data_IF_226915688436
#
_entry.id   IF_226915688436
#
_cell.length_a   1.000
_cell.length_b   1.000
_cell.length_c   1.000
_cell.angle_alpha   90.00
_cell.angle_beta   90.00
_cell.angle_gamma   90.00
#
_symmetry.space_group_name_H-M   'P 1'
#
loop_
_entity.id
_entity.type
_entity.pdbx_description
1 polymer ?
#
# COMPACT_ATOMS: atom_id res chain seq x y z
N UNK A 1 8.59 -10.54 -10.37
CA UNK A 1 8.92 -12.41 -10.33
C UNK A 1 7.53 -12.35 -10.17
N UNK A 2 6.04 -12.62 -10.95
CA UNK A 2 4.97 -13.36 -10.33
C UNK A 2 4.75 -14.72 -10.14
N UNK A 3 5.13 -14.66 -8.93
CA UNK A 3 4.47 -16.19 -8.60
C UNK A 3 3.12 -17.11 -9.40
N UNK A 4 2.83 -17.97 -9.78
CA UNK A 4 1.86 -17.74 -10.38
C UNK A 4 1.74 -19.37 -9.45
N UNK A 5 0.90 -19.31 -8.31
CA UNK A 5 0.44 -19.96 -7.55
C UNK A 5 -0.88 -20.45 -8.46
N UNK A 6 -0.94 -21.58 -9.30
CA UNK A 6 -2.25 -22.15 -9.50
C UNK A 6 -3.45 -21.40 -9.71
N UNK A 7 -3.28 -21.12 -11.44
CA UNK A 7 -4.42 -20.41 -12.01
C UNK A 7 -5.80 -21.51 -11.97
N UNK A 8 -5.83 -21.89 -10.55
CA UNK A 8 -7.10 -23.01 -10.63
C UNK A 8 -8.09 -22.25 -10.64
N UNK A 9 -9.37 -21.63 -11.63
CA UNK A 9 -10.44 -21.28 -11.35
C UNK A 9 -11.23 -22.13 -10.53
N UNK A 10 -11.66 -21.82 -9.13
CA UNK A 10 -12.35 -22.34 -8.47
C UNK A 10 -13.89 -22.41 -8.62
N UNK A 11 -14.53 -21.53 -9.48
CA UNK A 11 -15.46 -21.58 -9.76
C UNK A 11 -15.75 -22.19 -10.75
N UNK A 12 -14.94 -22.76 -11.48
CA UNK A 12 -14.53 -23.63 -12.45
C UNK A 12 -14.67 -25.28 -11.90
N UNK A 13 -13.95 -25.28 -10.45
CA UNK A 13 -14.19 -26.54 -9.86
C UNK A 13 -15.29 -26.92 -9.25
N UNK A 14 -15.76 -25.92 -8.51
CA UNK A 14 -17.10 -25.79 -7.70
C UNK A 14 -18.38 -26.13 -8.55
N UNK A 15 -18.30 -26.07 -10.00
CA UNK A 15 -19.32 -25.98 -11.43
C UNK A 15 -19.07 -27.53 -11.62
N UNK A 16 -18.40 -28.31 -11.28
CA UNK A 16 -17.93 -29.83 -10.87
C UNK A 16 -18.91 -30.39 -10.40
N UNK A 17 -19.04 -31.82 -10.87
CA UNK A 17 -20.34 -33.05 -10.08
C UNK A 17 -19.91 -33.20 -8.81
N UNK A 18 -18.38 -33.55 -8.95
CA UNK A 18 -17.76 -33.81 -8.05
C UNK A 18 -17.44 -33.29 -6.60
N UNK A 19 -17.93 -31.71 -6.74
CA UNK A 19 -17.99 -30.47 -6.01
C UNK A 19 -19.50 -30.51 -5.56
N UNK A 20 -20.46 -31.98 -5.55
CA UNK A 20 -21.86 -31.55 -5.26
C UNK A 20 -22.06 -31.20 -3.96
N UNK A 21 -21.38 -32.12 -3.07
CA UNK A 21 -21.47 -32.00 -1.76
C UNK A 21 -20.97 -30.50 -1.11
N UNK A 22 -20.07 -30.07 -1.23
CA UNK A 22 -19.55 -28.95 -1.24
C UNK A 22 -20.33 -27.66 -1.49
N UNK A 23 -21.18 -27.69 -2.71
CA UNK A 23 -21.64 -26.54 -3.44
C UNK A 23 -23.52 -26.64 -1.82
N UNK A 24 -24.01 -27.76 -1.54
CA UNK A 24 -25.13 -28.13 -1.32
C UNK A 24 -24.66 -27.22 0.58
N UNK A 25 -23.52 -26.63 1.19
CA UNK A 25 -22.75 -25.92 2.19
C UNK A 25 -22.67 -24.73 1.54
N UNK A 26 -22.62 -24.20 0.95
CA UNK A 26 -22.73 -22.92 0.34
C UNK A 26 -24.52 -22.13 0.52
N UNK A 27 -24.17 -20.80 1.13
CA UNK A 27 -25.29 -19.97 0.87
C UNK A 27 -24.76 -18.50 0.33
N UNK A 28 -25.81 -18.30 -0.56
CA UNK A 28 -25.23 -17.53 -1.85
C UNK A 28 -26.12 -16.12 -1.67
N UNK A 29 -25.49 -14.93 -1.32
CA UNK A 29 -25.94 -13.83 -0.92
C UNK A 29 -25.76 -12.82 -2.24
N UNK A 30 -26.81 -12.04 -2.75
CA UNK A 30 -26.35 -11.33 -3.23
C UNK A 30 -26.44 -9.53 -3.10
N UNK A 31 -25.75 -8.57 -3.44
CA UNK A 31 -25.57 -7.65 -2.58
C UNK A 31 -25.61 -6.78 -3.94
N UNK A 32 -26.00 -5.48 -3.57
CA UNK A 32 -25.52 -4.35 -4.52
C UNK A 32 -24.40 -3.39 -4.65
N UNK A 33 -23.77 -2.40 -5.91
CA UNK A 33 -22.95 -1.73 -5.46
C UNK A 33 -23.06 -1.03 -4.84
N UNK A 34 -22.05 -0.88 -3.55
CA UNK A 34 -21.63 0.16 -2.29
C UNK A 34 -22.04 -0.54 -1.44
N UNK A 35 -22.44 -2.01 -1.56
CA UNK A 35 -22.79 -2.42 0.08
C UNK A 35 -22.03 -2.78 0.93
N UNK A 36 -21.98 -2.66 1.85
CA UNK A 36 -21.14 -3.16 2.97
C UNK A 36 -21.45 -5.00 3.11
N UNK A 37 -20.39 -5.41 3.16
CA UNK A 37 -20.54 -7.41 3.27
C UNK A 37 -19.93 -7.29 4.78
N UNK A 38 -18.19 -6.52 5.39
CA UNK A 38 -18.56 -6.84 6.56
C UNK A 38 -17.82 -5.62 7.07
N UNK A 39 -18.03 -5.13 8.03
CA UNK A 39 -17.42 -3.89 8.86
C UNK A 39 -16.43 -3.98 10.07
N UNK A 40 -15.93 -5.43 10.22
CA UNK A 40 -15.36 -5.90 11.30
C UNK A 40 -15.66 -7.32 11.49
N UNK A 41 -14.75 -8.07 12.45
CA UNK A 41 -14.88 -9.16 13.22
C UNK A 41 -16.46 -9.27 13.54
N UNK A 42 -17.21 -10.16 13.20
CA UNK A 42 -18.54 -10.67 13.53
C UNK A 42 -18.48 -12.07 13.82
N UNK A 43 -19.40 -12.09 14.56
CA UNK A 43 -19.49 -13.53 14.87
C UNK A 43 -21.23 -14.06 14.92
N UNK A 44 -21.32 -14.88 14.13
CA UNK A 44 -20.55 -16.10 13.50
C UNK A 44 -19.40 -15.57 12.33
N UNK A 45 -17.95 -15.83 12.24
CA UNK A 45 -17.39 -15.66 11.45
C UNK A 45 -17.41 -16.60 9.90
N UNK A 46 -17.50 -15.92 8.89
CA UNK A 46 -17.79 -17.21 7.15
C UNK A 46 -16.92 -16.74 6.86
N UNK A 47 -16.20 -17.60 5.68
CA UNK A 47 -15.37 -17.96 4.62
C UNK A 47 -16.33 -17.63 3.48
N UNK A 48 -16.25 -16.78 2.53
CA UNK A 48 -16.99 -16.35 1.07
C UNK A 48 -15.97 -16.51 -0.33
N UNK A 49 -17.02 -17.02 -1.22
CA UNK A 49 -16.32 -17.19 -2.58
C UNK A 49 -16.57 -15.85 -3.48
N UNK A 50 -15.96 -15.69 -3.81
CA UNK A 50 -16.84 -14.28 -5.25
C UNK A 50 -16.91 -15.28 -6.41
N UNK A 51 -18.49 -15.25 -6.43
CA UNK A 51 -18.94 -15.90 -7.80
C UNK A 51 -18.51 -14.78 -9.00
N UNK A 52 -19.20 -13.86 -8.40
CA UNK A 52 -19.32 -12.24 -10.02
C UNK A 52 -18.87 -11.16 -8.59
N UNK A 53 -18.95 -9.93 -9.67
CA UNK A 53 -18.56 -8.81 -9.14
C UNK A 53 -17.02 -8.29 -8.44
N UNK A 54 -17.18 -7.54 -7.87
CA UNK A 54 -15.74 -7.06 -7.05
C UNK A 54 -15.77 -6.13 -5.82
N UNK A 55 -15.18 -6.89 -5.47
CA UNK A 55 -14.59 -5.89 -3.91
C UNK A 55 -13.86 -5.38 -3.63
N UNK A 56 -13.83 -4.38 -2.52
CA UNK A 56 -12.91 -3.33 -1.78
C UNK A 56 -12.85 -4.21 -0.25
N UNK A 57 -11.28 -4.72 0.08
CA UNK A 57 -11.10 -4.99 1.39
C UNK A 57 -10.16 -4.09 1.89
N UNK A 58 -10.60 -3.28 2.98
CA UNK A 58 -9.66 -1.74 3.67
C UNK A 58 -9.62 -1.90 5.06
N UNK A 59 -9.00 -1.18 5.69
CA UNK A 59 -9.36 -0.89 7.04
C UNK A 59 -9.27 0.77 6.87
N UNK A 60 -10.15 1.15 7.97
CA UNK A 60 -10.74 2.21 8.44
C UNK A 60 -10.52 2.87 9.32
N UNK A 61 -9.89 4.15 9.66
CA UNK A 61 -9.64 4.87 11.13
C UNK A 61 -10.13 6.22 10.90
N UNK A 62 -11.28 6.55 11.68
CA UNK A 62 -12.24 8.24 11.17
C UNK A 62 -11.92 8.55 9.58
N UNK A 63 -11.73 9.29 9.32
CA UNK A 63 -11.68 9.83 7.63
C UNK A 63 -11.03 8.55 6.59
N UNK A 64 -9.67 8.30 7.53
CA UNK A 64 -8.88 7.66 6.60
C UNK A 64 -8.88 6.25 5.76
N UNK A 65 -9.16 6.02 5.12
CA UNK A 65 -8.82 4.28 4.22
C UNK A 65 -8.07 3.75 4.16
N UNK A 66 -7.30 2.85 4.06
CA UNK A 66 -6.38 2.08 3.67
C UNK A 66 -6.67 0.60 2.89
N UNK A 67 -7.10 0.32 1.23
CA UNK A 67 -6.96 -0.35 0.58
C UNK A 67 -6.08 -1.51 0.66
N UNK A 68 -6.41 -2.81 1.41
CA UNK A 68 -5.60 -3.57 1.57
C UNK A 68 -5.66 -5.01 0.37
N UNK A 69 -6.68 -5.26 -0.44
CA UNK A 69 -6.70 -5.76 -1.47
C UNK A 69 -8.15 -5.67 -2.34
N UNK A 70 -7.78 -6.05 -3.53
CA UNK A 70 -9.50 -5.77 -4.74
C UNK A 70 -9.61 -7.53 -4.59
N UNK A 71 -10.85 -8.24 -3.94
CA UNK A 71 -11.13 -8.87 -4.37
C UNK A 71 -12.34 -9.49 -6.02
N UNK A 72 -11.88 -10.42 -6.32
CA UNK A 72 -12.49 -10.76 -7.84
C UNK A 72 -13.33 -12.23 -7.65
N UNK A 73 -13.92 -12.71 -9.29
CA UNK A 73 -14.43 -13.79 -9.40
C UNK A 73 -13.33 -15.05 -9.05
N UNK A 74 -13.67 -15.76 -8.23
CA UNK A 74 -12.91 -16.79 -8.12
C UNK A 74 -11.70 -16.77 -6.79
N UNK A 75 -11.94 -15.17 -6.25
CA UNK A 75 -11.05 -15.08 -4.88
C UNK A 75 -11.88 -15.51 -3.58
N UNK A 76 -11.42 -16.27 -2.54
CA UNK A 76 -11.77 -16.83 -1.39
C UNK A 76 -11.19 -15.50 0.28
N UNK A 77 -11.87 -15.02 0.40
CA UNK A 77 -11.95 -14.38 1.81
C UNK A 77 -12.52 -14.57 3.32
N UNK A 78 -12.14 -14.31 4.18
CA UNK A 78 -13.09 -14.49 5.77
C UNK A 78 -13.60 -12.91 6.14
N UNK A 79 -14.25 -13.29 6.88
CA UNK A 79 -15.23 -11.99 7.45
C UNK A 79 -14.72 -11.78 9.17
N UNK A 80 -13.64 -12.58 9.11
CA UNK A 80 -13.02 -13.09 11.04
C UNK A 80 -11.97 -11.55 11.06
N UNK A 81 -11.37 -11.26 9.52
CA UNK A 81 -9.90 -10.18 10.25
C UNK A 81 -10.62 -8.77 10.13
N UNK A 82 -10.24 -7.94 10.93
CA UNK A 82 -10.39 -6.77 11.16
C UNK A 82 -10.22 -5.73 9.66
N UNK A 83 -11.14 -6.26 9.10
CA UNK A 83 -11.41 -5.53 7.50
C UNK A 83 -12.53 -4.76 7.53
N UNK A 84 -12.52 -4.02 6.74
CA UNK A 84 -14.03 -3.39 6.30
C UNK A 84 -14.29 -3.75 4.68
N UNK A 85 -15.56 -4.52 4.08
CA UNK A 85 -15.79 -5.29 2.96
C UNK A 85 -16.75 -4.60 2.47
N UNK A 86 -16.51 -4.14 0.83
CA UNK A 86 -17.73 -3.09 0.62
C UNK A 86 -17.47 -3.72 -1.09
N UNK A 87 -18.75 -3.50 -1.51
CA UNK A 87 -19.00 -4.22 -2.58
C UNK A 87 -18.25 -2.55 -3.82
N UNK A 88 -18.07 -3.52 -5.17
CA UNK A 88 -17.66 -1.80 -6.20
C UNK A 88 -18.61 -2.16 -7.08
N UNK A 89 -19.09 -3.40 -7.56
CA UNK A 89 -20.26 -3.83 -8.49
C UNK A 89 -20.89 -4.39 -7.74
N UNK A 90 -22.55 -4.78 -8.61
CA UNK A 90 -23.25 -5.51 -8.04
C UNK A 90 -22.58 -7.63 -8.07
N UNK A 91 -22.39 -7.97 -7.12
CA UNK A 91 -21.75 -8.77 -6.30
C UNK A 91 -22.68 -10.22 -6.04
N UNK A 92 -21.91 -11.42 -6.45
CA UNK A 92 -22.76 -12.47 -5.87
C UNK A 92 -21.44 -13.13 -5.24
N UNK A 93 -21.48 -13.80 -3.85
CA UNK A 93 -20.71 -14.10 -2.49
C UNK A 93 -21.68 -15.62 -2.79
N UNK A 94 -20.55 -16.83 -2.52
CA UNK A 94 -20.89 -18.06 -1.73
C UNK A 94 -20.46 -17.88 -0.16
N UNK A 95 -21.05 -17.78 0.75
CA UNK A 95 -20.40 -17.97 2.30
C UNK A 95 -20.76 -19.60 2.15
N UNK A 96 -19.50 -19.66 3.56
CA UNK A 96 -19.70 -20.95 4.02
C UNK A 96 -19.12 -20.96 6.09
N UNK A 97 -19.20 -21.98 6.64
CA UNK A 97 -19.17 -21.46 8.10
C UNK A 97 -17.28 -21.81 7.86
N UNK A 98 -16.94 -21.33 8.56
CA UNK A 98 -15.16 -21.38 8.87
C UNK A 98 -15.00 -23.00 9.15
N UNK A 99 -15.53 -23.52 10.08
CA UNK A 99 -15.50 -25.03 10.59
C UNK A 99 -15.60 -26.20 9.45
N UNK A 100 -16.40 -25.51 8.59
CA UNK A 100 -16.33 -26.28 7.21
C UNK A 100 -16.18 -26.22 6.09
N UNK A 101 -15.28 -25.27 6.12
CA UNK A 101 -13.80 -25.10 4.99
C UNK A 101 -12.85 -25.56 5.57
N UNK A 102 -12.85 -26.04 6.52
CA UNK A 102 -11.19 -26.56 7.16
C UNK A 102 -11.51 -27.88 6.63
N UNK A 103 -12.65 -28.21 6.05
CA UNK A 103 -12.52 -29.68 5.88
C UNK A 103 -12.45 -29.45 3.96
N UNK A 104 -12.98 -28.90 3.68
CA UNK A 104 -12.97 -28.77 2.00
C UNK A 104 -10.81 -28.37 1.80
N UNK A 105 -10.65 -27.48 2.54
CA UNK A 105 -9.24 -27.47 2.13
C UNK A 105 -8.46 -28.68 2.41
N UNK A 106 -8.89 -29.57 2.89
CA UNK A 106 -8.39 -31.02 3.52
C UNK A 106 -8.55 -31.99 2.39
N UNK A 107 -10.05 -32.02 1.50
CA UNK A 107 -9.89 -32.67 0.47
C UNK A 107 -10.06 -31.87 -0.77
N UNK A 108 -9.86 -30.58 -1.02
CA UNK A 108 -9.17 -29.93 -2.46
C UNK A 108 -8.60 -28.82 -1.78
N UNK A 109 -7.03 -29.91 -2.13
CA UNK A 109 -5.78 -28.28 -1.99
C UNK A 109 -5.71 -27.43 -2.58
N UNK A 110 -6.33 -27.23 -3.65
CA UNK A 110 -6.31 -26.19 -4.60
C UNK A 110 -6.79 -25.37 -4.36
N UNK A 111 -7.75 -25.07 -3.51
CA UNK A 111 -8.34 -23.96 -2.81
C UNK A 111 -7.72 -23.21 -1.98
N UNK A 112 -6.44 -23.27 -1.24
CA UNK A 112 -5.44 -22.95 -0.79
C UNK A 112 -4.77 -22.05 -1.51
N UNK A 113 -4.72 -22.09 -2.89
CA UNK A 113 -3.73 -21.42 -3.72
C UNK A 113 -4.49 -19.85 -3.89
N UNK A 114 -5.49 -20.10 -4.19
CA UNK A 114 -6.44 -18.73 -3.79
C UNK A 114 -6.69 -18.05 -2.75
N UNK A 115 -6.55 -18.63 -1.23
CA UNK A 115 -6.37 -18.18 -0.50
C UNK A 115 -5.07 -17.05 -0.34
N UNK A 116 -3.97 -18.00 -0.64
CA UNK A 116 -2.39 -17.61 -0.53
C UNK A 116 -2.39 -16.74 -1.47
N UNK A 117 -3.25 -16.47 -2.56
CA UNK A 117 -2.86 -15.38 -3.28
C UNK A 117 -3.29 -14.14 -2.92
N UNK A 118 -4.98 -14.05 -2.41
CA UNK A 118 -5.87 -12.74 -1.68
C UNK A 118 -4.54 -12.71 -0.41
N UNK A 119 -4.33 -13.65 0.01
CA UNK A 119 -3.37 -13.29 1.59
C UNK A 119 -2.11 -12.39 0.92
N UNK A 120 -1.01 -13.06 -0.14
CA UNK A 120 0.03 -12.11 -0.94
C UNK A 120 -0.47 -11.03 -1.14
N UNK A 121 -1.59 -10.36 -2.02
CA UNK A 121 -1.88 -9.33 -2.38
C UNK A 121 -2.05 -8.74 -1.21
N UNK A 122 -2.58 -8.80 0.01
CA UNK A 122 -2.78 -7.94 1.21
C UNK A 122 -1.37 -8.13 2.13
N UNK A 123 -0.96 -8.91 1.76
CA UNK A 123 0.61 -8.56 2.57
C UNK A 123 1.71 -7.90 1.81
N UNK A 124 1.37 -7.79 0.64
CA UNK A 124 2.29 -6.57 0.06
C UNK A 124 1.94 -5.50 -0.02
N UNK A 125 -0.03 -5.29 -0.10
CA UNK A 125 -0.26 -3.95 -0.49
C UNK A 125 -0.33 -3.09 1.52
N UNK A 126 0.09 -3.89 2.12
CA UNK A 126 0.17 -3.78 3.76
C UNK A 126 1.74 -3.38 4.06
N UNK A 127 2.87 -4.33 3.33
CA UNK A 127 4.07 -3.60 3.39
C UNK A 127 4.41 -2.39 2.80
N UNK A 128 3.26 -2.45 1.24
CA UNK A 128 3.47 -0.95 0.76
C UNK A 128 2.61 0.01 1.54
N UNK A 129 1.84 0.08 2.26
CA UNK A 129 1.05 0.60 3.05
C UNK A 129 2.60 1.33 4.35
N UNK A 130 3.00 0.12 4.88
CA UNK A 130 3.90 0.24 5.92
C UNK A 130 4.95 1.17 5.56
N UNK A 131 5.55 1.01 4.07
CA UNK A 131 6.73 1.75 3.71
C UNK A 131 6.02 2.97 3.26
N UNK A 132 4.66 3.04 2.89
CA UNK A 132 4.71 4.50 2.55
C UNK A 132 4.37 5.71 4.14
N UNK A 133 4.47 4.92 5.06
CA UNK A 133 4.23 5.45 6.59
C UNK A 133 5.38 5.16 7.30
N UNK A 134 6.44 4.31 6.43
CA UNK A 134 7.88 4.33 7.32
C UNK A 134 8.78 4.61 6.62
N UNK A 135 9.09 4.25 5.37
CA UNK A 135 10.11 4.92 4.49
C UNK A 135 9.90 5.94 3.75
N UNK A 136 8.78 6.57 3.23
CA UNK A 136 8.73 7.51 1.77
C UNK A 136 9.85 8.53 2.90
N UNK A 137 10.92 8.70 3.08
CA UNK A 137 11.67 9.30 3.94
C UNK A 137 11.67 11.07 2.88
N UNK A 138 10.87 12.10 3.18
CA UNK A 138 10.82 13.30 3.12
C UNK A 138 12.17 14.26 3.10
N UNK A 139 12.92 13.64 4.19
CA UNK A 139 14.45 14.34 4.40
C UNK A 139 15.27 13.71 2.96
N UNK A 140 14.94 12.99 2.02
CA UNK A 140 16.20 12.27 0.84
C UNK A 140 15.03 12.76 -0.32
N UNK A 141 13.99 13.07 -0.47
CA UNK A 141 13.29 14.14 -1.63
C UNK A 141 14.06 15.10 -1.53
N UNK A 142 13.68 15.72 -0.53
CA UNK A 142 14.27 17.70 -0.33
C UNK A 142 15.94 17.66 -0.22
N UNK A 143 16.67 16.47 0.00
CA UNK A 143 18.34 16.58 -0.35
C UNK A 143 18.41 16.47 -1.75
N UNK A 144 17.39 15.64 -2.18
CA UNK A 144 17.84 15.49 -3.93
C UNK A 144 17.16 16.73 -4.65
N UNK A 145 16.36 17.16 -4.05
CA UNK A 145 15.30 18.58 -4.44
C UNK A 145 16.42 19.54 -4.41
N UNK A 146 16.95 19.95 -3.17
CA UNK A 146 18.24 20.65 -2.94
C UNK A 146 19.45 20.30 -4.09
N UNK A 147 20.40 19.07 -3.71
CA UNK A 147 21.08 18.82 -4.62
C UNK A 147 20.89 19.10 -5.98
N UNK A 148 20.21 18.83 -6.58
CA UNK A 148 19.28 18.73 -8.00
C UNK A 148 19.81 20.71 -8.44
N UNK A 149 19.04 21.36 -7.41
CA UNK A 149 19.48 22.77 -7.87
C UNK A 149 20.68 23.51 -7.55
N UNK A 150 20.96 23.22 -6.84
CA UNK A 150 22.67 23.19 -6.18
C UNK A 150 23.44 23.12 -8.01
N UNK A 151 23.51 21.65 -8.39
CA UNK A 151 23.77 21.70 -9.83
C UNK A 151 23.94 22.69 -10.59
N UNK A 152 22.66 22.93 -10.57
CA UNK A 152 21.64 23.39 -11.71
C UNK A 152 22.03 24.91 -11.97
N UNK A 153 22.10 25.66 -10.79
CA UNK A 153 21.90 26.81 -10.73
C UNK A 153 22.86 27.54 -9.27
N UNK A 154 23.51 26.63 -8.57
CA UNK A 154 23.94 26.99 -7.30
C UNK A 154 25.27 27.61 -7.47
N UNK A 155 25.71 28.26 -6.61
CA UNK A 155 26.76 29.61 -6.66
C UNK A 155 27.99 29.16 -5.33
N UNK A 156 28.95 29.15 -5.72
CA UNK A 156 29.93 28.64 -4.47
C UNK A 156 30.64 29.71 -3.77
N UNK A 157 30.36 30.13 -2.21
CA UNK A 157 30.49 31.43 -2.05
C UNK A 157 31.58 31.46 -0.76
N UNK A 158 32.71 30.57 -0.96
CA UNK A 158 33.39 29.55 -0.18
C UNK A 158 33.06 28.52 1.39
N UNK A 159 31.85 28.85 1.51
CA UNK A 159 31.37 28.14 3.30
C UNK A 159 30.45 27.15 2.70
N UNK A 160 30.14 27.15 1.53
CA UNK A 160 28.77 26.25 0.64
C UNK A 160 28.25 26.95 -0.53
N UNK A 161 27.52 25.85 -1.52
CA UNK A 161 26.69 26.34 -2.45
C UNK A 161 25.72 26.81 -1.73
N UNK A 162 25.21 28.09 -2.20
CA UNK A 162 23.81 29.09 -2.48
C UNK A 162 22.89 28.83 -3.47
N UNK A 163 21.81 28.71 -3.00
CA UNK A 163 20.45 28.25 -4.36
C UNK A 163 19.53 28.65 -3.76
N UNK A 164 19.06 29.54 -4.74
CA UNK A 164 17.91 30.27 -4.51
C UNK A 164 16.47 29.22 -5.33
N UNK A 165 16.14 28.52 -4.38
CA UNK A 165 15.18 27.62 -5.30
C UNK A 165 14.39 28.42 -6.28
N UNK A 166 13.80 29.74 -5.58
CA UNK A 166 12.46 30.32 -5.98
C UNK A 166 10.95 29.52 -6.11
N UNK A 167 11.40 28.95 -4.44
CA UNK A 167 9.93 27.94 -4.64
C UNK A 167 9.35 28.57 -2.95
N UNK A 168 8.16 28.33 -2.80
CA UNK A 168 8.08 28.59 -1.18
C UNK A 168 8.02 26.74 -0.72
N UNK A 169 8.30 27.00 1.06
CA UNK A 169 7.54 25.70 1.70
C UNK A 169 6.63 24.88 0.82
N UNK A 170 5.77 25.88 0.93
CA UNK A 170 4.63 24.78 0.36
C UNK A 170 4.52 24.05 -1.01
N UNK A 171 5.26 24.66 -2.11
CA UNK A 171 5.79 24.29 -3.26
C UNK A 171 6.84 23.12 -3.68
N UNK A 172 7.75 23.16 -2.62
CA UNK A 172 8.51 22.43 -2.15
C UNK A 172 7.20 21.12 -1.43
N UNK A 173 6.59 21.19 -0.78
CA UNK A 173 5.55 20.26 0.05
C UNK A 173 5.07 19.37 -0.97
N UNK A 174 4.42 20.36 -2.61
CA UNK A 174 4.38 19.79 -2.97
C UNK A 174 4.78 18.83 -4.31
N UNK A 175 6.34 19.42 -4.69
CA UNK A 175 7.44 18.81 -5.22
C UNK A 175 7.64 17.38 -4.29
N UNK A 176 7.99 17.43 -3.42
CA UNK A 176 8.02 16.24 -2.78
C UNK A 176 7.36 15.28 -1.86
N UNK A 177 6.03 15.75 -2.44
CA UNK A 177 5.40 14.96 -2.21
C UNK A 177 4.55 14.68 -0.42
N UNK A 178 4.76 15.74 0.05
CA UNK A 178 4.15 16.45 1.31
C UNK A 178 3.59 17.01 1.55
N UNK A 179 3.27 17.43 3.21
CA UNK A 179 2.06 19.02 3.66
C UNK A 179 3.80 19.93 3.84
N UNK A 180 3.05 20.97 3.50
CA UNK A 180 3.49 22.48 4.16
C UNK A 180 4.43 22.26 5.28
N UNK A 181 3.83 21.86 6.65
CA UNK A 181 4.51 21.53 7.76
C UNK A 181 5.14 20.55 7.78
N UNK A 182 5.21 19.34 6.90
CA UNK A 182 6.06 18.05 7.27
C UNK A 182 7.64 18.41 6.79
N UNK A 183 7.39 19.29 5.29
CA UNK A 183 8.52 20.07 4.77
C UNK A 183 9.20 20.80 5.60
N UNK A 184 8.59 21.94 6.64
CA UNK A 184 9.32 22.45 7.24
C UNK A 184 10.20 22.10 8.54
N UNK A 185 9.48 21.01 9.02
CA UNK A 185 10.08 20.16 9.98
C UNK A 185 11.56 19.63 9.45
N UNK A 186 11.27 19.04 8.16
CA UNK A 186 12.34 18.27 7.94
C UNK A 186 13.35 19.24 7.30
N UNK A 187 13.61 20.53 6.74
CA UNK A 187 14.23 21.32 6.62
C UNK A 187 14.65 22.05 7.67
N UNK A 188 14.12 21.62 9.09
CA UNK A 188 14.70 22.78 10.30
C UNK A 188 15.66 21.44 10.54
N UNK A 189 15.64 20.34 10.65
CA UNK A 189 16.01 19.31 11.00
C UNK A 189 17.36 19.13 10.18
N UNK A 190 17.48 19.29 8.60
CA UNK A 190 18.29 19.36 8.12
C UNK A 190 19.68 20.19 8.31
N UNK A 191 18.93 21.73 8.89
CA UNK A 191 19.91 22.80 9.23
C UNK A 191 20.06 22.45 10.89
N UNK A 192 19.71 21.77 11.48
CA UNK A 192 19.92 21.69 12.60
C UNK A 192 20.88 20.54 12.55
N UNK A 193 21.02 19.80 11.75
CA UNK A 193 22.56 18.66 11.30
C UNK A 193 23.66 19.50 10.53
N UNK A 194 23.43 20.88 10.50
CA UNK A 194 24.52 21.44 9.70
C UNK A 194 24.49 21.23 8.30
N UNK A 195 23.84 20.67 7.91
CA UNK A 195 23.40 19.93 6.21
C UNK A 195 23.31 21.66 5.20
N UNK A 196 22.61 22.16 5.73
CA UNK A 196 21.77 23.40 5.07
C UNK A 196 21.82 24.23 6.29
N UNK A 197 21.65 25.60 5.50
CA UNK A 197 21.37 26.41 6.26
C UNK A 197 20.45 27.76 5.41
N UNK A 198 19.45 28.17 6.48
CA UNK A 198 18.37 28.98 5.57
C UNK A 198 18.48 30.22 5.83
N UNK A 199 19.08 31.00 4.28
CA UNK A 199 19.50 32.37 4.24
C UNK A 199 18.12 33.06 3.85
N UNK A 200 17.08 32.78 3.54
CA UNK A 200 15.70 33.66 3.72
C UNK A 200 14.80 32.56 2.86
N UNK A 201 13.69 33.38 2.21
CA UNK A 201 12.43 33.05 1.56
C UNK A 201 12.89 32.21 0.87
N UNK A 202 13.49 30.73 0.24
CA UNK A 202 13.24 29.84 -0.63
C UNK A 202 15.06 30.11 -0.98
N UNK A 203 15.86 30.49 0.02
CA UNK A 203 16.76 30.52 -0.30
C UNK A 203 17.71 29.46 0.90
N UNK A 204 18.81 28.68 0.49
CA UNK A 204 19.47 27.85 0.97
C UNK A 204 21.03 27.77 0.86
N UNK A 205 21.62 27.87 1.46
CA UNK A 205 23.04 27.23 1.86
C UNK A 205 23.19 25.80 1.92
N UNK A 206 23.74 24.98 0.80
CA UNK A 206 24.04 23.93 0.90
C UNK A 206 25.76 23.70 1.21
N UNK A 207 26.05 23.34 2.35
CA UNK A 207 27.30 22.79 3.33
C UNK A 207 28.23 22.34 2.09
N UNK A 208 27.94 20.71 2.22
CA UNK A 208 28.39 19.75 1.09
C UNK A 208 26.75 18.87 1.14
N UNK A 209 27.01 18.93 -0.80
CA UNK A 209 26.24 18.34 -1.80
C UNK A 209 26.34 16.59 -1.48
N UNK A 210 27.79 16.46 -1.14
CA UNK A 210 27.59 14.98 -1.29
C UNK A 210 27.24 14.29 -0.32
N UNK A 211 27.85 15.01 1.65
CA UNK A 211 27.30 14.61 2.57
C UNK A 211 25.51 14.60 2.84
N UNK A 212 24.66 16.27 2.12
CA UNK A 212 23.42 15.82 1.97
C UNK A 212 22.81 14.87 1.28
N UNK A 213 23.45 14.17 0.00
CA UNK A 213 22.96 13.23 -1.29
C UNK A 213 22.78 12.07 -0.27
N UNK A 214 24.48 11.66 0.92
CA UNK A 214 24.70 10.47 1.67
C UNK A 214 23.66 10.53 2.94
N UNK A 215 23.35 11.49 3.44
CA UNK A 215 22.02 11.73 4.44
C UNK A 215 21.08 10.62 4.07
N UNK A 216 20.84 10.01 2.66
CA UNK A 216 19.78 8.45 2.95
C UNK A 216 20.37 7.51 2.41
N UNK A 217 20.12 6.36 3.66
CA UNK A 217 20.46 5.51 3.82
C UNK A 217 20.39 4.15 3.39
N UNK A 218 20.15 4.94 1.50
CA UNK A 218 20.13 3.70 0.16
C UNK A 218 20.90 4.61 -0.95
N UNK A 219 21.89 5.04 -0.70
CA UNK A 219 22.48 5.98 -1.65
C UNK A 219 23.97 5.27 -1.97
N UNK A 220 24.30 4.20 -1.45
CA UNK A 220 25.72 3.52 -1.56
C UNK A 220 25.11 2.44 -1.71
N UNK A 221 25.01 1.57 -3.00
CA UNK A 221 25.33 0.44 -3.92
C UNK A 221 24.58 0.13 -5.52
N UNK A 222 24.51 1.08 -6.21
CA UNK A 222 24.31 0.94 -7.27
C UNK A 222 24.67 2.19 -8.23
N UNK A 223 26.18 2.63 -7.66
CA UNK A 223 27.09 3.32 -8.80
C UNK A 223 28.64 2.33 -8.54
N UNK A 224 28.64 1.22 -8.72
CA UNK A 224 30.20 0.62 -8.95
C UNK A 224 30.01 -0.32 -10.51
N UNK A 225 30.57 0.20 -11.03
CA UNK A 225 30.57 -0.51 -13.05
C UNK A 225 31.41 -2.10 -12.11
#
# INVERSE_FOLDING_TARGET
>A
MRTHFSDTDILHLLRQPEYTHLRNQLHTVRFPAGSMVSDGPREPNSIFVVESGRLRVYLGYGEKEFTLAHLRPGDIYSTHPRTLITTLDPTVLHFIATSRFQTWLQETPQLGGAVLRVLGEMLGQTFTIIEGLAFKDITCRLAELLVYEVRRNGSFDGTGYCVEMGLTIEQMASIVGSSRQTVSTHLNELERRGLIEKLGRGAFRVRDPEALAACCPIAASSMEK
#
